data_IF_157181887382
#
_entry.id   IF_157181887382
#
_cell.length_a   1.000
_cell.length_b   1.000
_cell.length_c   1.000
_cell.angle_alpha   90.00
_cell.angle_beta   90.00
_cell.angle_gamma   90.00
#
_symmetry.space_group_name_H-M   'P 1'
#
loop_
_entity.id
_entity.type
_entity.pdbx_description
1 polymer ?
#
# COMPACT_ATOMS: atom_id res chain seq x y z
N UNK A 1 -15.40 -9.35 14.72
CA UNK A 1 -14.12 -9.00 15.03
C UNK A 1 -14.37 -8.37 16.23
N UNK A 2 -13.86 -8.70 17.14
CA UNK A 2 -13.58 -7.65 18.35
C UNK A 2 -12.58 -6.68 18.39
N UNK A 3 -12.34 -5.29 18.44
CA UNK A 3 -11.58 -4.38 18.40
C UNK A 3 -10.29 -4.50 18.71
N UNK A 4 -9.85 -5.44 19.59
CA UNK A 4 -8.90 -6.05 20.20
C UNK A 4 -8.19 -6.66 18.73
N UNK A 5 -8.70 -7.85 18.00
CA UNK A 5 -8.28 -8.46 17.27
C UNK A 5 -7.55 -8.14 16.47
N UNK A 6 -8.15 -6.14 15.51
CA UNK A 6 -7.90 -5.45 15.08
C UNK A 6 -6.65 -4.90 15.30
N UNK A 7 -6.91 -4.15 16.35
CA UNK A 7 -5.65 -3.47 16.83
C UNK A 7 -4.33 -4.60 16.87
N UNK A 8 -4.23 -5.72 17.14
CA UNK A 8 -3.23 -6.86 16.97
C UNK A 8 -2.84 -7.10 15.69
N UNK A 9 -3.61 -7.23 14.32
CA UNK A 9 -3.10 -6.97 13.31
C UNK A 9 -2.88 -5.74 12.80
N UNK A 10 -3.43 -4.58 13.38
CA UNK A 10 -2.51 -3.55 12.38
C UNK A 10 -1.52 -3.37 13.38
N UNK A 11 -0.84 -3.64 14.82
CA UNK A 11 0.28 -3.36 15.09
C UNK A 11 1.50 -4.42 14.54
N UNK A 12 0.68 -5.83 14.12
CA UNK A 12 1.27 -6.66 13.29
C UNK A 12 1.97 -6.12 11.89
N UNK A 13 0.62 -5.72 10.99
CA UNK A 13 1.51 -4.92 9.49
C UNK A 13 2.06 -3.54 9.95
N UNK A 14 2.00 -2.97 10.80
CA UNK A 14 3.37 -1.69 11.26
C UNK A 14 4.44 -2.40 11.09
N UNK A 15 4.73 -3.63 12.16
CA UNK A 15 5.93 -4.17 12.48
C UNK A 15 6.65 -4.68 10.76
N UNK A 16 5.50 -5.45 10.21
CA UNK A 16 5.93 -5.79 8.87
C UNK A 16 6.72 -4.46 7.74
N UNK A 17 5.98 -3.73 8.11
CA UNK A 17 6.14 -2.31 7.32
C UNK A 17 7.65 -1.61 7.85
N UNK A 18 7.85 -1.76 8.85
CA UNK A 18 8.86 -0.78 9.51
C UNK A 18 10.42 -1.94 9.84
N UNK A 19 10.42 -3.01 9.64
CA UNK A 19 11.33 -4.03 8.53
C UNK A 19 11.63 -3.90 7.50
N UNK A 20 10.50 -3.72 6.55
CA UNK A 20 10.77 -3.30 5.35
C UNK A 20 11.33 -1.49 4.98
N UNK A 21 11.66 -1.14 6.35
CA UNK A 21 11.49 0.76 5.55
C UNK A 21 12.98 0.29 6.84
N UNK A 22 13.58 -0.49 6.96
CA UNK A 22 14.95 -0.48 7.60
C UNK A 22 16.16 0.43 7.17
N UNK A 23 16.46 1.49 7.77
CA UNK A 23 17.50 2.28 7.58
C UNK A 23 18.84 1.86 6.29
N UNK A 24 19.16 0.72 7.26
CA UNK A 24 20.30 -0.45 6.43
C UNK A 24 19.32 -1.21 5.29
N UNK A 25 19.56 -0.88 3.60
CA UNK A 25 18.77 -1.65 2.71
C UNK A 25 19.33 -3.56 2.84
N UNK A 26 20.24 -3.54 3.26
CA UNK A 26 20.82 -5.04 3.99
C UNK A 26 19.48 -5.78 4.60
N UNK A 27 19.02 -5.21 5.43
CA UNK A 27 18.21 -5.64 7.27
C UNK A 27 16.94 -5.35 6.61
N UNK A 28 16.48 -5.53 4.96
CA UNK A 28 14.96 -5.12 4.04
C UNK A 28 15.15 -6.62 4.41
N UNK A 29 13.99 -7.67 4.54
CA UNK A 29 13.22 -8.72 4.19
C UNK A 29 13.02 -8.59 2.74
N UNK A 30 13.42 -9.83 2.37
CA UNK A 30 13.05 -10.54 0.84
C UNK A 30 11.59 -10.14 0.44
N UNK A 31 11.08 -10.09 -0.43
CA UNK A 31 9.70 -9.77 -0.75
C UNK A 31 8.87 -11.29 -0.37
N UNK A 32 9.24 -12.26 -0.75
CA UNK A 32 9.00 -13.49 -0.48
C UNK A 32 8.90 -13.90 1.16
N UNK A 33 9.45 -13.00 1.89
CA UNK A 33 9.44 -13.17 3.56
C UNK A 33 8.65 -12.56 3.66
N UNK A 34 8.22 -11.48 3.54
CA UNK A 34 7.25 -10.25 3.81
C UNK A 34 5.72 -10.83 3.44
N UNK A 35 5.73 -11.37 2.21
CA UNK A 35 4.19 -11.73 1.71
C UNK A 35 3.84 -13.18 2.88
N UNK A 36 5.13 -13.98 2.98
CA UNK A 36 4.78 -15.15 4.50
C UNK A 36 4.29 -13.92 5.95
N UNK A 37 5.19 -13.25 5.69
CA UNK A 37 4.77 -12.83 7.31
C UNK A 37 3.27 -11.93 7.32
N UNK A 38 3.01 -11.89 6.03
CA UNK A 38 1.28 -11.19 6.24
C UNK A 38 0.61 -11.91 5.77
N UNK A 39 0.69 -13.10 5.28
CA UNK A 39 -0.28 -14.79 5.31
C UNK A 39 -0.61 -14.88 6.90
N UNK A 40 1.21 -14.85 7.75
CA UNK A 40 0.90 -15.48 8.94
C UNK A 40 -0.12 -14.19 9.91
N UNK A 41 0.07 -13.01 9.67
CA UNK A 41 -0.93 -12.16 10.92
C UNK A 41 -2.64 -12.58 9.81
N UNK A 42 -2.97 -12.49 9.20
CA UNK A 42 -4.05 -12.71 8.02
C UNK A 42 -4.96 -14.40 8.97
N UNK A 43 -4.01 -15.25 9.46
CA UNK A 43 -4.55 -16.49 9.96
C UNK A 43 -5.67 -17.17 8.94
N UNK A 44 -4.99 -17.89 7.51
CA UNK A 44 -5.64 -18.36 6.68
C UNK A 44 -7.19 -18.00 7.06
N UNK A 45 -7.71 -17.27 6.79
CA UNK A 45 -9.31 -17.02 6.52
C UNK A 45 -9.16 -16.13 4.99
N UNK A 46 -9.05 -16.71 3.85
CA UNK A 46 -9.18 -15.90 2.68
C UNK A 46 -10.61 -15.62 2.63
N UNK A 47 -11.32 -14.70 3.18
CA UNK A 47 -12.90 -14.09 2.75
C UNK A 47 -12.20 -13.84 1.34
N UNK A 48 -13.06 -14.22 0.45
CA UNK A 48 -12.56 -13.25 -0.42
C UNK A 48 -13.13 -12.59 -1.05
N UNK A 49 -12.68 -11.08 -1.27
CA UNK A 49 -12.99 -9.74 -1.74
C UNK A 49 -14.65 -9.56 -1.72
N UNK A 50 -15.19 -8.50 -0.96
CA UNK A 50 -16.46 -8.58 -0.65
C UNK A 50 -16.19 -7.35 -2.21
N UNK A 51 -16.34 -7.50 -3.34
CA UNK A 51 -16.32 -6.87 -4.51
C UNK A 51 -17.63 -6.12 -4.33
N UNK A 52 -17.43 -5.16 -3.53
CA UNK A 52 -18.96 -4.04 -3.45
C UNK A 52 -18.37 -3.02 -3.27
N UNK A 53 -18.51 -2.15 -4.78
CA UNK A 53 -18.90 -1.03 -5.14
C UNK A 53 -17.91 0.09 -5.09
N UNK A 54 -17.05 0.41 -6.12
CA UNK A 54 -16.74 1.73 -6.24
C UNK A 54 -16.17 3.07 -5.45
N UNK A 55 -14.88 2.85 -5.75
CA UNK A 55 -14.33 3.82 -5.69
C UNK A 55 -13.17 4.16 -7.20
N UNK A 56 -14.00 4.57 -7.89
CA UNK A 56 -13.54 4.85 -9.20
C UNK A 56 -12.04 5.75 -9.14
N UNK A 57 -10.96 5.47 -9.70
CA UNK A 57 -10.19 6.36 -9.63
C UNK A 57 -10.60 7.62 -10.80
N UNK A 58 -10.58 8.48 -10.41
CA UNK A 58 -10.90 9.95 -10.88
C UNK A 58 -9.71 11.00 -10.15
N UNK A 59 -8.44 10.76 -10.30
CA UNK A 59 -7.56 11.60 -10.44
C UNK A 59 -7.55 12.38 -11.55
N UNK A 60 -8.23 13.79 -11.96
CA UNK A 60 -7.73 14.59 -13.05
C UNK A 60 -6.29 15.08 -12.84
N UNK A 61 -5.64 14.44 -13.45
CA UNK A 61 -4.44 14.59 -13.80
C UNK A 61 -4.13 15.56 -14.95
N UNK A 62 -4.28 16.70 -14.26
CA UNK A 62 -4.00 18.48 -15.66
C UNK A 62 -2.88 18.23 -15.74
N UNK A 63 -2.72 17.97 -17.03
CA UNK A 63 -1.10 18.58 -17.73
C UNK A 63 -1.24 19.94 -18.47
N UNK A 64 -1.03 20.99 -17.81
CA UNK A 64 -1.73 21.89 -18.80
C UNK A 64 -0.13 22.06 -19.77
N UNK A 65 -0.01 21.61 -20.67
CA UNK A 65 0.93 21.82 -21.36
C UNK A 65 1.17 22.75 -22.85
N UNK A 66 1.43 23.88 -22.75
CA UNK A 66 0.94 24.33 -24.52
C UNK A 66 2.00 25.52 -24.11
N UNK A 67 3.35 25.57 -24.38
CA UNK A 67 3.92 26.40 -24.94
C UNK A 67 3.42 27.11 -26.11
N UNK A 68 3.00 28.38 -26.60
CA UNK A 68 3.01 29.02 -27.48
C UNK A 68 4.24 30.11 -26.99
N UNK A 69 5.52 30.18 -27.66
CA UNK A 69 6.11 31.22 -28.14
C UNK A 69 6.09 31.71 -29.44
N UNK A 70 5.21 32.64 -29.54
CA UNK A 70 5.57 33.40 -30.71
C UNK A 70 6.29 34.84 -29.84
N UNK A 71 7.66 34.94 -30.60
CA UNK A 71 8.07 36.55 -30.67
C UNK A 71 7.64 36.82 -32.32
N UNK A 72 7.80 38.15 -32.23
CA UNK A 72 7.36 39.48 -33.03
C UNK A 72 6.10 39.72 -33.29
N UNK A 73 5.60 41.14 -33.21
CA UNK A 73 6.86 42.42 -33.49
C UNK A 73 6.52 43.47 -32.36
#
# INVERSE_FOLDING_TARGET
>A
MRYKDIEEEMVGLLQIAMSCTAASPDQRPRMSHVVKMIEDLRGVEVSPCNDTAESVSDSPSLSEDACAGTASQ
#
